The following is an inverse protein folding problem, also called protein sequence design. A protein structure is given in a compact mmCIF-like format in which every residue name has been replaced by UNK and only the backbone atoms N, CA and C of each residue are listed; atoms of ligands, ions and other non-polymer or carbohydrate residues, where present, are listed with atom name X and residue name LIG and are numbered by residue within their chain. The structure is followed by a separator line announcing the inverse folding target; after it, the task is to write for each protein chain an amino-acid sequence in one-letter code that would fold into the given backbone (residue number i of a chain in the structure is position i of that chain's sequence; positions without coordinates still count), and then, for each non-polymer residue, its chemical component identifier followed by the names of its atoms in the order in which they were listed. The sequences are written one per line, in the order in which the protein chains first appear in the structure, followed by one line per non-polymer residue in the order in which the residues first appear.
data_IF_528874554362
#
_entry.id   IF_528874554362
#
_cell.length_a   1.000
_cell.length_b   1.000
_cell.length_c   1.000
_cell.angle_alpha   90.00
_cell.angle_beta   90.00
_cell.angle_gamma   90.00
#
_symmetry.space_group_name_H-M   'P 1'
#
loop_
_entity.id
_entity.type
_entity.pdbx_description
1 polymer ?
#
# COMPACT_ATOMS: atom_id res chain seq x y z
N UNK A 1 4.08 0.68 -15.74
CA UNK A 1 3.66 -0.57 -14.88
C UNK A 1 3.50 -0.47 -13.66
N UNK A 2 4.04 0.47 -12.76
CA UNK A 2 4.48 1.05 -11.52
C UNK A 2 2.86 1.53 -10.97
N UNK A 3 2.71 2.41 -11.81
CA UNK A 3 1.22 3.63 -11.76
C UNK A 3 -0.18 2.79 -11.67
N UNK A 4 -0.44 1.17 -12.22
CA UNK A 4 -1.85 0.44 -12.35
C UNK A 4 -1.32 -0.19 -11.04
N UNK A 5 -0.37 -0.83 -10.22
CA UNK A 5 -0.25 -1.49 -8.91
C UNK A 5 -0.06 -0.60 -8.06
N UNK A 6 0.30 0.57 -7.79
CA UNK A 6 -0.25 1.66 -6.38
C UNK A 6 -1.79 1.58 -6.96
N UNK A 7 -2.41 2.02 -7.88
CA UNK A 7 -3.60 2.33 -7.91
C UNK A 7 -4.50 1.28 -7.57
N UNK A 8 -4.04 0.03 -7.50
CA UNK A 8 -4.90 -1.28 -7.24
C UNK A 8 -4.79 -1.38 -5.35
N UNK A 9 -3.38 -1.13 -4.81
CA UNK A 9 -3.35 -1.09 -3.35
C UNK A 9 -3.83 0.28 -3.15
N UNK A 10 -4.33 1.48 -3.49
CA UNK A 10 -4.68 2.42 -2.66
C UNK A 10 -6.26 1.96 -2.93
N UNK A 11 -6.92 1.39 -4.33
CA UNK A 11 -8.06 0.58 -4.17
C UNK A 11 -8.18 -0.42 -3.27
N UNK A 12 -7.24 -0.96 -2.97
CA UNK A 12 -7.57 -1.83 -1.37
C UNK A 12 -8.07 -1.37 -0.60
N UNK A 13 -7.21 -0.58 -0.26
CA UNK A 13 -6.94 -0.03 1.27
C UNK A 13 -8.39 0.79 1.39
N UNK A 14 -8.49 1.60 0.40
CA UNK A 14 -9.74 2.31 0.70
C UNK A 14 -11.31 1.56 1.12
N UNK A 15 -11.32 0.39 0.19
CA UNK A 15 -12.21 -0.45 0.17
C UNK A 15 -12.15 -1.14 1.43
N UNK A 16 -10.94 -1.33 2.48
CA UNK A 16 -11.20 -1.61 3.60
C UNK A 16 -11.65 -0.59 4.89
N UNK A 17 -11.74 0.28 4.15
CA UNK A 17 -12.17 1.79 5.31
C UNK A 17 -10.88 2.24 5.67
N UNK A 18 -9.50 2.27 5.17
CA UNK A 18 -8.31 2.86 5.95
C UNK A 18 -7.86 3.83 5.84
N UNK A 19 -7.80 4.58 6.36
CA UNK A 19 -6.96 5.66 6.38
C UNK A 19 -5.60 5.25 5.86
N UNK A 20 -4.64 6.12 5.61
CA UNK A 20 -3.21 5.99 4.95
C UNK A 20 -2.05 6.22 6.39
N UNK A 21 -2.64 6.56 7.48
CA UNK A 21 -1.43 6.18 8.21
C UNK A 21 -1.86 4.90 8.97
N UNK A 22 -3.07 4.82 9.31
CA UNK A 22 -3.38 3.48 9.93
C UNK A 22 -2.87 2.36 8.91
N UNK A 23 -3.12 2.22 7.45
CA UNK A 23 -2.71 1.37 6.50
C UNK A 23 -0.89 1.40 6.79
N UNK A 24 -0.41 2.44 6.85
CA UNK A 24 1.17 2.30 6.57
C UNK A 24 1.28 1.62 8.28
N UNK A 25 0.60 1.68 9.25
CA UNK A 25 1.43 1.15 10.34
C UNK A 25 0.91 -0.57 10.46
N UNK A 26 -0.31 -0.84 9.67
CA UNK A 26 -0.64 -2.47 9.68
C UNK A 26 0.33 -2.89 8.59
N UNK A 27 0.89 -2.06 7.70
CA UNK A 27 1.69 -2.40 6.98
C UNK A 27 3.40 -2.39 6.75
N UNK A 28 3.43 -2.22 8.65
CA UNK A 28 4.92 -2.02 9.02
C UNK A 28 5.47 -1.22 8.32
N UNK A 29 5.50 0.16 7.87
CA UNK A 29 5.78 1.12 7.44
C UNK A 29 6.46 2.03 8.88
N UNK A 30 7.43 2.87 9.28
CA UNK A 30 7.50 3.95 9.56
C UNK A 30 6.59 4.96 9.68
N UNK A 31 6.52 5.38 8.28
CA UNK A 31 5.90 6.81 7.91
C UNK A 31 4.96 6.50 6.64
N UNK A 32 3.94 7.32 6.93
CA UNK A 32 2.49 7.15 5.82
C UNK A 32 3.03 8.01 4.13
N UNK A 33 4.17 8.21 4.15
CA UNK A 33 4.59 8.77 2.89
C UNK A 33 4.85 8.09 2.24
N UNK A 34 5.86 6.71 2.93
CA UNK A 34 6.40 5.48 2.23
C UNK A 34 5.36 5.07 0.91
N UNK A 35 3.69 4.58 2.26
CA UNK A 35 3.12 3.82 1.54
C UNK A 35 2.40 5.35 0.78
N UNK A 36 2.50 6.18 0.76
CA UNK A 36 1.75 7.47 -0.60
C UNK A 36 2.37 7.25 -1.29
N UNK A 37 3.88 7.20 -1.42
CA UNK A 37 4.47 7.13 -2.72
C UNK A 37 4.24 6.01 -3.59
N UNK A 38 4.29 4.91 -2.59
CA UNK A 38 3.70 3.58 -3.87
C UNK A 38 2.46 3.46 -4.10
N UNK A 39 1.45 3.90 -3.44
CA UNK A 39 0.19 4.14 -3.69
C UNK A 39 -0.14 5.20 -5.52
N UNK A 40 0.59 6.00 -5.26
CA UNK A 40 1.01 7.12 -6.64
C UNK A 40 2.11 6.38 -7.16
N UNK A 41 2.52 5.71 -7.59
CA UNK A 41 3.75 5.11 -8.17
C UNK A 41 5.29 6.01 -7.97
N UNK A 42 5.38 6.96 -7.04
CA UNK A 42 6.53 7.63 -6.93
C UNK A 42 7.29 6.39 -6.66
N UNK A 43 6.99 5.47 -6.13
CA UNK A 43 8.39 4.31 -5.60
C UNK A 43 7.36 2.79 -5.93
N UNK A 44 8.48 2.28 -6.89
CA UNK A 44 8.26 0.95 -6.75
C UNK A 44 8.21 0.15 -5.59
N UNK A 45 6.92 -0.13 -5.87
CA UNK A 45 6.35 -1.92 -4.93
C UNK A 45 7.58 -2.89 -5.29
N UNK A 46 8.23 -3.68 -3.83
CA UNK A 46 9.12 -4.59 -4.29
C UNK A 46 8.27 -5.57 -4.50
N UNK A 47 8.39 -6.71 -4.93
CA UNK A 47 7.99 -8.11 -4.31
C UNK A 47 8.05 -8.91 -2.97
N UNK A 48 9.05 -8.50 -2.12
CA UNK A 48 8.68 -9.10 -0.85
C UNK A 48 7.48 -7.61 0.17
N UNK A 49 7.23 -6.63 -0.09
CA UNK A 49 6.40 -5.47 0.43
C UNK A 49 4.80 -6.75 -0.30
N UNK A 50 4.88 -6.77 -1.54
CA UNK A 50 4.13 -7.11 -2.17
C UNK A 50 3.48 -8.18 -1.04
N UNK A 51 3.43 -9.14 -0.70
CA UNK A 51 3.37 -9.95 0.49
C UNK A 51 2.89 -9.77 1.40
N UNK A 52 3.03 -8.32 2.43
CA UNK A 52 2.74 -8.21 3.07
C UNK A 52 1.24 -7.36 2.82
N UNK A 53 1.17 -6.55 1.73
CA UNK A 53 -0.14 -5.77 1.62
C UNK A 53 -1.24 -7.22 0.66
N UNK A 54 -0.72 -8.56 0.79
CA UNK A 54 -1.90 -9.59 0.34
C UNK A 54 -2.34 -9.97 1.68
N UNK A 55 -1.33 -9.88 2.99
CA UNK A 55 -1.95 -10.14 3.99
C UNK A 55 -3.28 -9.10 4.72
N UNK A 56 -2.50 -7.91 4.54
CA UNK A 56 -3.51 -6.58 4.91
C UNK A 56 -4.45 -6.31 4.21
N UNK A 57 -4.60 -6.23 2.95
CA UNK A 57 -5.57 -5.92 2.43
C UNK A 57 -6.81 -6.95 1.82
N UNK A 58 -6.07 -8.72 1.57
CA UNK A 58 -6.79 -9.60 0.97
C UNK A 58 -7.77 -10.81 1.99
N UNK A 59 -7.99 -10.17 3.19
CA UNK A 59 -7.93 -11.30 4.24
C UNK A 59 -9.40 -11.53 3.69
#
# INVERSE_FOLDING_TARGET
MSIELGSKLKAARESMGLTLPEAARRLGFTNYQTLSSIESGERELKASELSVFSKVYFV
#
